data_IF_643138377078
#
_entry.id   IF_643138377078
#
_cell.length_a   1.000
_cell.length_b   1.000
_cell.length_c   1.000
_cell.angle_alpha   90.00
_cell.angle_beta   90.00
_cell.angle_gamma   90.00
#
_symmetry.space_group_name_H-M   'P 1'
#
loop_
_entity.id
_entity.type
_entity.pdbx_description
1 polymer ?
#
# COMPACT_ATOMS: atom_id res chain seq x y z
N UNK A 1 15.38 4.61 30.64
CA UNK A 1 15.84 4.20 29.16
C UNK A 1 14.67 3.40 28.26
N UNK A 2 13.56 3.19 29.23
CA UNK A 2 12.56 2.32 28.76
C UNK A 2 11.27 2.77 27.93
N UNK A 3 11.11 4.47 27.74
CA UNK A 3 10.24 5.01 27.21
C UNK A 3 10.74 4.87 25.68
N UNK A 4 11.93 5.19 25.26
CA UNK A 4 12.34 5.39 23.72
C UNK A 4 12.32 3.71 22.79
N UNK A 5 12.40 3.30 23.87
CA UNK A 5 12.70 1.53 22.97
C UNK A 5 10.53 1.42 22.73
N UNK A 6 10.15 1.97 23.67
CA UNK A 6 8.59 1.69 23.75
C UNK A 6 8.16 2.40 22.31
N UNK A 7 8.55 3.94 22.07
CA UNK A 7 7.95 4.70 21.04
C UNK A 7 8.47 4.14 19.89
N UNK A 8 9.92 3.66 19.90
CA UNK A 8 10.69 3.75 18.57
C UNK A 8 9.55 1.70 17.80
N UNK A 9 9.26 1.13 18.98
CA UNK A 9 8.58 -0.31 18.55
C UNK A 9 7.12 0.60 18.33
N UNK A 10 6.20 1.32 19.14
CA UNK A 10 5.13 1.59 18.88
C UNK A 10 5.12 2.32 17.52
N UNK A 11 6.26 3.55 16.99
CA UNK A 11 6.51 4.45 15.31
C UNK A 11 6.38 2.85 14.80
N UNK A 12 7.31 1.65 14.56
CA UNK A 12 7.43 0.74 13.90
C UNK A 12 6.19 -0.26 13.44
N UNK A 13 5.33 -0.23 14.55
CA UNK A 13 4.14 -0.75 14.55
C UNK A 13 3.02 -0.23 13.86
N UNK A 14 3.37 1.16 13.67
CA UNK A 14 2.42 1.65 12.83
C UNK A 14 2.54 2.22 11.43
N UNK A 15 3.90 1.92 11.19
CA UNK A 15 4.31 2.05 9.61
C UNK A 15 4.07 0.86 9.27
N UNK A 16 4.16 -0.30 9.61
CA UNK A 16 3.56 -1.50 8.73
C UNK A 16 2.42 -1.37 8.55
N UNK A 17 1.33 -0.45 8.13
CA UNK A 17 0.15 -0.95 7.60
C UNK A 17 0.08 -1.88 6.33
N UNK A 18 -0.71 -3.26 6.72
CA UNK A 18 -0.95 -3.94 5.57
C UNK A 18 -1.86 -3.14 4.66
N UNK A 19 -2.85 -2.59 5.28
CA UNK A 19 -3.89 -2.38 4.03
C UNK A 19 -4.05 -1.00 4.03
N UNK A 20 -3.57 -0.69 2.73
CA UNK A 20 -3.49 0.60 2.70
C UNK A 20 -5.04 1.29 1.73
N UNK A 21 -5.14 2.41 2.15
CA UNK A 21 -6.34 3.39 1.30
C UNK A 21 -5.31 3.48 -0.04
N UNK A 22 -6.58 4.11 -1.40
CA UNK A 22 -5.94 4.73 -2.45
C UNK A 22 -4.50 6.24 -2.21
N UNK A 23 -4.87 7.06 -0.96
CA UNK A 23 -4.38 7.69 -0.38
C UNK A 23 -3.28 7.67 0.28
N UNK A 24 -2.72 6.34 1.02
CA UNK A 24 -1.48 6.06 1.52
C UNK A 24 -1.26 5.27 0.88
N UNK A 25 -1.42 4.96 -0.44
CA UNK A 25 -0.84 4.29 -1.18
C UNK A 25 -0.28 5.16 -2.20
N UNK A 26 -0.80 6.21 -2.38
CA UNK A 26 0.14 7.69 -3.24
C UNK A 26 1.28 8.12 -2.23
N UNK A 27 0.80 8.41 -1.24
CA UNK A 27 2.09 8.42 0.02
C UNK A 27 3.43 8.10 -0.27
N UNK A 28 2.61 6.70 -0.32
CA UNK A 28 3.90 5.63 -0.07
C UNK A 28 4.94 5.07 -1.21
N UNK A 29 4.10 5.20 -2.33
CA UNK A 29 4.52 4.52 -3.63
C UNK A 29 4.57 5.11 -4.69
N UNK A 30 4.16 6.82 -4.52
CA UNK A 30 4.07 7.76 -5.60
C UNK A 30 2.74 7.44 -6.43
N UNK A 31 2.37 6.35 -6.85
CA UNK A 31 1.08 6.43 -7.22
C UNK A 31 -0.44 6.87 -7.63
N UNK A 32 -0.12 7.92 -8.09
CA UNK A 32 -1.66 9.36 -7.60
C UNK A 32 -3.02 8.34 -7.91
N UNK A 33 -3.85 8.88 -7.06
CA UNK A 33 -5.21 7.99 -6.77
C UNK A 33 -5.96 8.33 -8.34
N UNK A 34 -5.71 9.06 -9.16
CA UNK A 34 -6.33 9.05 -10.39
C UNK A 34 -5.42 8.07 -11.55
N UNK A 35 -4.26 7.92 -11.42
CA UNK A 35 -3.76 6.76 -12.39
C UNK A 35 -3.95 5.28 -11.27
N UNK A 36 -4.14 5.12 -10.01
CA UNK A 36 -4.63 4.20 -9.14
C UNK A 36 -5.89 3.53 -10.51
N UNK A 37 -6.90 4.87 -10.37
CA UNK A 37 -8.57 4.58 -10.54
C UNK A 37 -8.25 3.58 -12.00
N UNK A 38 -7.26 4.27 -13.21
CA UNK A 38 -7.09 3.99 -14.56
C UNK A 38 -6.85 2.60 -14.28
N UNK A 39 -5.83 2.60 -13.43
CA UNK A 39 -5.11 1.25 -13.66
C UNK A 39 -5.99 -0.02 -12.40
N UNK A 40 -7.01 0.42 -11.84
CA UNK A 40 -7.80 -0.55 -11.48
C UNK A 40 -9.26 -0.71 -12.69
N UNK A 41 -9.29 0.01 -13.05
CA UNK A 41 -10.12 -0.44 -14.45
C UNK A 41 -9.67 -1.57 -15.58
N UNK A 42 -8.14 -1.19 -16.28
CA UNK A 42 -7.44 -2.11 -16.68
C UNK A 42 -7.25 -3.51 -16.41
N UNK A 43 -7.30 -3.68 -14.99
CA UNK A 43 -7.10 -4.40 -14.05
C UNK A 43 -5.15 -4.58 -14.08
N UNK A 44 -4.93 -3.71 -14.27
CA UNK A 44 -3.42 -3.43 -14.25
C UNK A 44 -2.57 -3.41 -12.67
N UNK A 45 -3.34 -3.18 -11.48
CA UNK A 45 -2.66 -2.99 -10.35
C UNK A 45 -3.63 -3.85 -9.86
N UNK A 46 -3.10 -4.53 -9.01
CA UNK A 46 -4.22 -5.53 -7.67
C UNK A 46 -4.80 -4.61 -6.87
N UNK A 47 -5.73 -4.94 -6.27
CA UNK A 47 -7.00 -4.74 -5.57
C UNK A 47 -7.92 -5.39 -5.03
N UNK A 48 -8.09 -4.81 -3.55
CA UNK A 48 -9.38 -5.40 -2.66
C UNK A 48 -10.54 -4.38 -3.02
N UNK A 49 -11.34 -5.23 -3.10
CA UNK A 49 -13.13 -4.54 -3.00
C UNK A 49 -13.74 -4.67 -2.13
N UNK A 50 -14.09 -3.94 -0.88
CA UNK A 50 -14.76 -4.06 0.50
C UNK A 50 -15.94 -3.37 0.26
N UNK A 51 -16.81 -3.61 -0.35
CA UNK A 51 -18.69 -3.04 -0.07
C UNK A 51 -17.86 -1.90 -1.06
N UNK A 52 -17.84 -0.46 -0.78
CA UNK A 52 -17.92 0.31 -1.76
C UNK A 52 -16.56 0.75 -1.45
N UNK A 53 -15.63 0.64 -0.22
CA UNK A 53 -14.18 0.90 -0.66
C UNK A 53 -12.99 0.42 -1.26
N UNK A 54 -12.09 0.41 -1.23
CA UNK A 54 -11.01 -0.04 -2.36
C UNK A 54 -10.05 0.09 -1.17
N UNK A 55 -8.97 -1.24 -1.03
CA UNK A 55 -8.20 -1.29 -0.22
C UNK A 55 -6.75 -2.13 -1.09
N UNK A 56 -5.63 -2.25 -0.78
CA UNK A 56 -4.44 -2.73 -1.28
C UNK A 56 -4.05 -3.21 -0.55
N UNK A 57 -3.70 -4.36 -0.28
CA UNK A 57 -2.58 -5.32 0.54
C UNK A 57 -1.29 -4.94 0.21
N UNK A 58 -0.65 -4.02 0.81
CA UNK A 58 0.79 -4.32 0.60
C UNK A 58 1.86 -4.83 0.04
N UNK A 59 1.88 -6.54 0.57
CA UNK A 59 2.12 -7.54 0.18
C UNK A 59 1.70 -7.88 -1.35
N UNK A 60 1.20 -7.78 -1.89
CA UNK A 60 0.28 -8.20 -3.62
C UNK A 60 0.52 -6.70 -4.53
N UNK A 61 1.22 -5.50 -3.75
CA UNK A 61 1.72 -4.31 -4.50
C UNK A 61 2.99 -4.81 -4.57
N UNK A 62 3.58 -5.22 -3.77
CA UNK A 62 5.23 -5.33 -3.36
C UNK A 62 5.42 -6.29 -4.45
N UNK A 63 4.74 -7.81 -5.01
CA UNK A 63 4.61 -9.03 -5.37
C UNK A 63 4.38 -8.30 -6.71
N UNK A 64 3.77 -7.19 -7.18
CA UNK A 64 2.99 -6.92 -8.52
C UNK A 64 4.33 -5.97 -8.83
N UNK A 65 5.24 -5.15 -8.67
CA UNK A 65 6.62 -4.40 -8.78
C UNK A 65 7.62 -5.68 -8.86
N UNK A 66 7.33 -6.73 -8.05
CA UNK A 66 8.48 -7.57 -8.19
C UNK A 66 8.55 -8.45 -10.04
N UNK A 67 7.02 -8.99 -10.37
CA UNK A 67 6.42 -8.78 -11.45
C UNK A 67 6.59 -8.16 -12.36
N UNK A 68 6.30 -6.76 -12.24
CA UNK A 68 6.69 -6.05 -13.06
C UNK A 68 8.27 -5.30 -13.80
N UNK A 69 9.39 -6.36 -13.17
CA UNK A 69 10.43 -6.25 -13.60
C UNK A 69 10.60 -6.67 -14.83
N UNK A 70 11.47 -6.03 -15.68
CA UNK A 70 11.55 -6.52 -17.24
C UNK A 70 13.50 -6.02 -17.32
N UNK A 71 13.77 -7.20 -17.52
CA UNK A 71 15.21 -7.44 -17.57
C UNK A 71 15.46 -7.79 -19.14
#
# INVERSE_FOLDING_TARGET
MDSQLKDLIQAVKTATKEWLTPSELQEEFGISTSTQAKMRVSRAIPYHKISKYVRYKRADINAWFDSAKVV
#
